data_IF_016336174711
#
_entry.id   IF_016336174711
#
_cell.length_a   1.000
_cell.length_b   1.000
_cell.length_c   1.000
_cell.angle_alpha   90.00
_cell.angle_beta   90.00
_cell.angle_gamma   90.00
#
_symmetry.space_group_name_H-M   'P 1'
#
loop_
_entity.id
_entity.type
_entity.pdbx_description
1 polymer ?
#
# COMPACT_ATOMS: atom_id res chain seq x y z
N UNK A 1 6.87 9.03 -24.59
CA UNK A 1 6.97 9.36 -22.76
C UNK A 1 7.12 7.96 -22.41
N UNK A 2 7.93 7.28 -21.86
CA UNK A 2 8.51 6.28 -21.22
C UNK A 2 8.21 5.47 -20.57
N UNK A 3 7.21 4.44 -20.00
CA UNK A 3 6.89 4.16 -18.68
C UNK A 3 7.99 3.67 -17.46
N UNK A 4 9.42 3.41 -17.75
CA UNK A 4 10.19 3.82 -17.30
C UNK A 4 10.98 5.26 -16.73
N UNK A 5 10.55 6.18 -17.27
CA UNK A 5 11.00 7.48 -17.07
C UNK A 5 9.93 8.06 -15.45
N UNK A 6 8.57 7.52 -15.89
CA UNK A 6 7.75 7.76 -14.87
C UNK A 6 8.44 7.31 -13.32
N UNK A 7 8.27 5.96 -13.86
CA UNK A 7 9.17 5.11 -12.44
C UNK A 7 10.35 5.89 -11.56
N UNK A 8 11.45 6.76 -12.59
CA UNK A 8 12.37 7.79 -11.93
C UNK A 8 11.59 8.86 -11.24
N UNK A 9 10.76 9.13 -11.52
CA UNK A 9 10.38 10.22 -10.71
C UNK A 9 9.47 9.85 -9.46
N UNK A 10 9.12 8.72 -9.10
CA UNK A 10 8.63 8.25 -7.91
C UNK A 10 9.39 7.90 -6.58
N UNK A 11 10.95 8.58 -6.98
CA UNK A 11 11.44 8.35 -5.60
C UNK A 11 12.05 9.54 -5.14
N UNK A 12 11.58 9.78 -4.05
CA UNK A 12 12.03 11.45 -3.10
C UNK A 12 12.99 10.91 -3.06
N UNK A 13 14.05 12.20 -2.87
CA UNK A 13 15.12 12.36 -2.70
C UNK A 13 15.17 12.21 -0.80
N UNK A 14 15.83 11.63 -0.41
CA UNK A 14 15.77 11.49 1.42
C UNK A 14 16.02 12.66 2.21
N UNK A 15 15.30 12.80 3.20
CA UNK A 15 16.53 13.48 4.27
C UNK A 15 14.92 13.73 5.52
N UNK A 16 15.69 12.81 6.98
CA UNK A 16 14.86 13.03 8.09
C UNK A 16 13.84 12.26 8.04
N UNK A 17 13.83 10.20 8.68
CA UNK A 17 13.38 9.75 9.67
C UNK A 17 14.24 8.97 10.42
N UNK A 18 14.30 8.74 11.56
CA UNK A 18 14.77 7.45 12.15
C UNK A 18 14.74 6.28 11.90
N UNK A 19 15.89 5.42 12.38
CA UNK A 19 15.75 4.11 11.48
C UNK A 19 14.90 3.10 11.62
N UNK A 20 13.68 3.05 10.88
CA UNK A 20 12.74 1.96 11.11
C UNK A 20 13.63 0.77 10.59
N UNK A 21 13.32 -0.08 11.80
CA UNK A 21 14.42 -1.76 12.07
C UNK A 21 14.57 -2.25 10.36
N UNK A 22 15.68 -2.66 9.82
CA UNK A 22 16.28 -2.63 8.40
C UNK A 22 15.69 -4.27 9.20
N UNK A 23 14.51 -4.78 8.47
CA UNK A 23 13.77 -5.94 8.45
C UNK A 23 14.57 -6.63 7.45
N UNK A 24 14.98 -7.45 7.44
CA UNK A 24 16.81 -8.11 6.81
C UNK A 24 15.70 -8.72 5.24
N UNK A 25 14.92 -8.97 4.90
CA UNK A 25 14.38 -9.68 3.99
C UNK A 25 13.09 -8.53 3.15
N UNK A 26 13.38 -7.52 3.34
CA UNK A 26 11.88 -6.60 2.47
C UNK A 26 13.20 -6.45 0.96
N UNK A 27 12.16 -6.84 0.23
CA UNK A 27 12.75 -6.82 -1.24
C UNK A 27 12.22 -5.72 -2.21
N UNK A 28 11.15 -5.59 -1.60
CA UNK A 28 10.43 -4.14 -2.04
C UNK A 28 9.87 -3.32 -1.57
N UNK A 29 9.76 -2.47 -1.23
CA UNK A 29 8.33 -1.14 -0.59
C UNK A 29 7.90 0.06 -1.69
N UNK A 30 6.55 0.35 -1.72
CA UNK A 30 6.06 1.33 -2.62
C UNK A 30 5.21 1.76 -2.08
N UNK A 31 4.48 2.70 -1.85
CA UNK A 31 4.04 3.95 -1.53
C UNK A 31 2.84 4.75 -2.50
N UNK A 32 1.66 4.77 -2.19
CA UNK A 32 0.82 5.29 -3.45
C UNK A 32 -0.25 6.03 -2.20
N UNK A 33 -0.07 7.33 -2.62
CA UNK A 33 -1.60 8.47 -1.86
C UNK A 33 -2.17 8.14 -2.96
N UNK A 34 -3.65 8.50 -2.67
CA UNK A 34 -4.68 8.66 -4.32
C UNK A 34 -4.87 10.55 -3.62
N UNK A 35 -5.10 11.13 -4.63
CA UNK A 35 -5.62 12.48 -4.26
C UNK A 35 -6.31 12.95 -5.94
N UNK A 36 -7.34 13.88 -5.05
CA UNK A 36 -8.73 14.15 -6.11
C UNK A 36 -9.30 12.96 -5.60
N UNK A 37 -10.77 13.53 -5.83
CA UNK A 37 -12.00 12.34 -5.89
C UNK A 37 -12.25 11.86 -4.90
N UNK A 38 -13.07 10.65 -4.84
CA UNK A 38 -14.09 10.07 -3.79
C UNK A 38 -12.90 9.49 -2.75
N UNK A 39 -11.97 8.88 -3.22
CA UNK A 39 -11.11 8.11 -2.82
C UNK A 39 -9.42 8.80 -2.57
N UNK A 40 -9.96 10.47 -2.53
CA UNK A 40 -8.57 11.78 -1.57
C UNK A 40 -8.46 11.06 -0.41
N UNK A 41 -7.00 10.98 -0.44
CA UNK A 41 -6.49 10.54 0.77
C UNK A 41 -6.28 9.19 1.68
N UNK A 42 -6.54 8.26 0.53
CA UNK A 42 -6.60 7.15 0.40
C UNK A 42 -4.87 6.74 0.20
N UNK A 43 -4.35 6.14 1.47
CA UNK A 43 -2.93 5.57 1.01
C UNK A 43 -2.96 4.13 0.93
N UNK A 44 -2.01 3.52 0.20
CA UNK A 44 -1.67 2.15 0.10
C UNK A 44 0.01 1.77 -0.26
N UNK A 45 0.35 0.80 0.64
CA UNK A 45 1.72 1.13 0.67
C UNK A 45 1.59 -1.25 0.35
N UNK A 46 2.82 -1.17 -0.48
CA UNK A 46 2.82 -2.92 -0.82
C UNK A 46 4.43 -2.58 -0.29
N UNK A 47 4.49 -3.79 0.41
CA UNK A 47 5.55 -4.34 0.90
C UNK A 47 5.89 -6.03 0.35
N UNK A 48 6.71 -6.53 -0.66
CA UNK A 48 7.33 -7.57 -0.20
C UNK A 48 8.35 -7.73 0.43
N UNK A 49 8.23 -9.07 0.97
CA UNK A 49 9.65 -9.58 1.90
C UNK A 49 9.31 -11.08 1.99
N UNK A 50 10.42 -11.77 1.88
CA UNK A 50 10.39 -13.55 1.81
C UNK A 50 9.24 -13.90 1.08
N UNK A 51 9.07 -13.57 0.20
CA UNK A 51 7.82 -14.47 -0.69
C UNK A 51 6.73 -14.03 -0.29
N UNK A 52 6.36 -13.20 0.95
CA UNK A 52 4.99 -12.79 1.59
C UNK A 52 4.49 -11.33 0.86
N UNK A 53 3.50 -11.23 0.41
CA UNK A 53 3.10 -9.47 0.04
C UNK A 53 2.33 -8.80 1.15
N UNK A 54 2.75 -8.16 1.61
CA UNK A 54 1.57 -7.27 2.50
C UNK A 54 1.31 -5.44 1.71
N UNK A 55 0.31 -5.82 1.94
CA UNK A 55 -0.33 -4.71 1.49
C UNK A 55 -1.27 -3.94 2.85
N UNK A 56 -0.65 -2.72 2.77
CA UNK A 56 -1.28 -1.96 3.96
C UNK A 56 -2.19 -0.92 3.50
N UNK A 57 -3.23 -0.77 3.55
CA UNK A 57 -4.20 0.39 2.90
C UNK A 57 -4.79 1.32 4.33
N UNK A 58 -4.41 2.67 4.37
CA UNK A 58 -4.86 3.39 5.28
C UNK A 58 -5.90 4.09 4.05
N UNK A 59 -7.03 4.47 5.20
CA UNK A 59 -8.54 4.60 5.04
C UNK A 59 -8.75 6.35 5.46
N UNK A 60 -9.43 7.06 5.21
CA UNK A 60 -9.88 8.53 6.19
C UNK A 60 -11.26 8.37 6.46
N UNK A 61 -11.81 7.62 5.79
CA UNK A 61 -13.26 7.45 5.37
C UNK A 61 -13.84 6.05 5.63
N UNK A 62 -14.81 6.34 6.56
CA UNK A 62 -15.59 5.22 7.02
C UNK A 62 -16.31 4.11 6.03
N UNK A 63 -16.66 4.79 4.96
CA UNK A 63 -17.54 4.64 3.70
C UNK A 63 -16.69 3.90 2.68
N UNK A 64 -15.67 4.15 2.94
CA UNK A 64 -14.38 4.07 1.97
C UNK A 64 -13.76 2.73 2.36
N UNK A 65 -13.73 1.90 3.60
CA UNK A 65 -13.22 1.14 4.84
C UNK A 65 -13.88 -0.13 4.42
N UNK A 66 -15.60 -0.35 4.44
CA UNK A 66 -16.19 -0.64 4.01
C UNK A 66 -16.15 -1.93 2.24
N UNK A 67 -16.04 -0.52 1.40
CA UNK A 67 -15.30 -1.17 0.22
C UNK A 67 -14.03 -1.42 -0.25
N UNK A 68 -12.89 -1.56 0.71
CA UNK A 68 -12.22 -1.54 0.76
C UNK A 68 -11.67 -3.48 1.10
N UNK A 69 -12.73 -3.76 2.17
CA UNK A 69 -12.97 -4.52 3.28
C UNK A 69 -12.96 -6.04 1.78
N UNK A 70 -14.73 -5.90 1.16
CA UNK A 70 -14.81 -6.31 0.31
C UNK A 70 -13.89 -6.77 -0.94
N UNK A 71 -13.01 -5.82 -1.38
CA UNK A 71 -11.95 -5.84 -2.25
C UNK A 71 -10.27 -6.80 -1.59
N UNK A 72 -10.41 -6.25 -0.39
CA UNK A 72 -9.87 -7.26 0.23
C UNK A 72 -9.94 -8.56 -0.05
N UNK A 73 -10.68 -9.08 0.57
CA UNK A 73 -11.46 -10.34 0.40
C UNK A 73 -11.41 -10.85 -1.23
N UNK A 74 -11.76 -10.62 -1.95
CA UNK A 74 -11.53 -10.74 -3.75
C UNK A 74 -10.39 -10.83 -3.84
N UNK A 75 -9.52 -10.04 -3.80
CA UNK A 75 -7.95 -9.45 -3.99
C UNK A 75 -7.56 -10.81 -3.51
N UNK A 76 -7.25 -11.39 -1.94
CA UNK A 76 -7.03 -12.62 -1.44
C UNK A 76 -7.26 -13.73 -1.68
N UNK A 77 -8.46 -14.07 -2.43
CA UNK A 77 -8.96 -14.72 -2.95
C UNK A 77 -8.36 -15.39 -4.55
N UNK A 78 -7.84 -14.23 -5.10
CA UNK A 78 -7.54 -14.11 -6.95
C UNK A 78 -5.96 -14.35 -6.35
N UNK A 79 -5.36 -14.18 -5.27
CA UNK A 79 -3.77 -14.22 -5.25
C UNK A 79 -3.90 -15.47 -4.87
N UNK A 80 -4.17 -16.19 -4.08
CA UNK A 80 -4.21 -17.40 -3.52
C UNK A 80 -4.38 -18.55 -4.58
N UNK A 81 -5.45 -18.00 -4.83
CA UNK A 81 -5.18 -19.13 -6.39
C UNK A 81 -4.44 -19.20 -7.19
N UNK A 82 -3.38 -17.97 -7.58
CA UNK A 82 -1.84 -17.75 -7.93
C UNK A 82 -1.28 -18.34 -7.18
N UNK A 83 -1.19 -18.58 -6.40
CA UNK A 83 0.07 -19.16 -5.38
C UNK A 83 0.84 -18.40 -4.19
N UNK A 84 0.23 -17.01 -4.66
CA UNK A 84 0.76 -15.82 -4.24
C UNK A 84 0.54 -15.88 -2.21
N UNK A 85 1.39 -15.52 -1.24
CA UNK A 85 0.65 -15.48 -0.01
C UNK A 85 0.58 -13.86 -0.07
N UNK A 86 -0.54 -13.68 0.38
CA UNK A 86 -0.85 -12.06 0.37
C UNK A 86 -1.33 -11.35 2.24
N UNK A 87 -0.86 -10.63 2.97
CA UNK A 87 -1.59 -10.11 4.01
C UNK A 87 -2.07 -8.89 3.71
N UNK A 88 -3.34 -8.43 3.95
CA UNK A 88 -4.02 -7.13 3.24
C UNK A 88 -4.48 -6.45 4.95
N UNK A 89 -3.62 -5.11 5.31
CA UNK A 89 -4.27 -4.58 6.57
C UNK A 89 -4.89 -3.65 5.76
N UNK A 90 -6.31 -3.10 6.64
CA UNK A 90 -6.61 -1.82 6.48
C UNK A 90 -7.06 -1.50 7.56
N UNK A 91 -6.29 0.07 7.59
CA UNK A 91 -6.55 0.71 8.72
C UNK A 91 -7.39 1.86 8.71
N UNK A 92 -8.19 2.40 9.70
CA UNK A 92 -9.26 3.32 9.92
C UNK A 92 -8.17 4.57 10.68
N UNK A 93 -7.33 5.38 9.51
CA UNK A 93 -6.63 7.15 10.12
C UNK A 93 -7.80 7.90 10.24
N UNK A 94 -7.90 8.35 11.57
CA UNK A 94 -8.80 9.36 11.33
C UNK A 94 -7.82 10.35 11.20
N UNK A 95 -8.33 11.28 10.28
CA UNK A 95 -7.94 12.63 10.23
C UNK A 95 -7.45 13.63 11.45
N UNK A 96 -7.30 13.48 12.05
CA UNK A 96 -7.24 14.29 13.87
C UNK A 96 -7.03 15.97 12.96
N UNK A 97 -7.49 16.55 12.66
CA UNK A 97 -7.91 17.92 12.35
C UNK A 97 -7.25 18.69 13.44
#
# INVERSE_FOLDING_TARGET
MDFEQLMHQALPIGENNPPAALNKNVVFTQRYRVSGGYLDGVECEVCESGGLIQLRINVPHHEIYRSMKALKQWLESQLLHMGYIISLEIFYVKNSE
#
